data_IF_934857121295
#
_entry.id   IF_934857121295
#
_cell.length_a   1.000
_cell.length_b   1.000
_cell.length_c   1.000
_cell.angle_alpha   90.00
_cell.angle_beta   90.00
_cell.angle_gamma   90.00
#
_symmetry.space_group_name_H-M   'P 1'
#
loop_
_entity.id
_entity.type
_entity.pdbx_description
1 polymer ?
#
# COMPACT_ATOMS: atom_id res chain seq x y z
N UNK A 1 -18.92 70.82 -16.56
CA UNK A 1 -17.42 69.94 -17.08
C UNK A 1 -17.34 69.85 -15.34
N UNK A 2 -17.68 68.13 -14.85
CA UNK A 2 -17.16 67.84 -13.53
C UNK A 2 -16.10 67.03 -14.20
N UNK A 3 -15.18 66.11 -13.56
CA UNK A 3 -14.35 65.20 -14.34
C UNK A 3 -15.02 63.82 -13.24
N UNK A 4 -15.44 62.82 -13.71
CA UNK A 4 -15.66 61.63 -13.95
C UNK A 4 -14.45 60.84 -13.74
N UNK A 5 -14.02 60.58 -12.55
CA UNK A 5 -13.09 59.85 -11.48
C UNK A 5 -13.20 58.40 -11.56
N UNK A 6 -12.96 57.77 -12.96
CA UNK A 6 -13.12 56.13 -13.30
C UNK A 6 -12.25 55.70 -12.20
N UNK A 7 -11.94 55.11 -11.02
CA UNK A 7 -11.58 54.29 -10.33
C UNK A 7 -11.22 53.05 -10.94
N UNK A 8 -10.54 52.51 -11.95
CA UNK A 8 -10.23 51.63 -12.23
C UNK A 8 -10.04 49.79 -11.13
N UNK A 9 -10.60 49.67 -10.57
CA UNK A 9 -10.46 48.68 -9.90
C UNK A 9 -9.77 47.44 -10.43
N UNK A 10 -8.72 47.19 -10.55
CA UNK A 10 -7.77 46.03 -10.97
C UNK A 10 -8.02 45.08 -10.00
N UNK A 11 -8.93 44.45 -10.31
CA UNK A 11 -8.91 42.73 -9.29
C UNK A 11 -7.83 42.22 -9.77
N UNK A 12 -6.96 42.16 -9.06
CA UNK A 12 -5.97 41.17 -9.35
C UNK A 12 -6.43 40.01 -8.95
N UNK A 13 -7.39 39.59 -9.92
CA UNK A 13 -7.69 38.07 -9.67
C UNK A 13 -6.45 37.09 -9.80
N UNK A 14 -6.20 37.03 -8.18
CA UNK A 14 -4.65 36.18 -7.68
C UNK A 14 -5.19 34.60 -7.47
N UNK A 15 -4.73 34.21 -9.09
CA UNK A 15 -4.75 32.64 -9.00
C UNK A 15 -4.02 32.19 -7.83
N UNK A 16 -4.68 32.02 -6.65
CA UNK A 16 -4.51 31.44 -5.49
C UNK A 16 -4.38 29.94 -5.82
N UNK A 17 -3.46 29.20 -6.31
CA UNK A 17 -3.33 27.56 -6.59
C UNK A 17 -3.53 27.10 -5.33
N UNK A 18 -5.01 26.35 -4.96
CA UNK A 18 -5.16 25.63 -4.61
C UNK A 18 -4.62 24.29 -4.59
N UNK A 19 -4.19 24.40 -3.29
CA UNK A 19 -2.90 23.01 -3.41
C UNK A 19 -3.78 21.81 -2.94
N UNK A 20 -3.74 21.12 -3.73
CA UNK A 20 -4.69 19.65 -3.19
C UNK A 20 -3.92 18.77 -2.29
N UNK A 21 -5.24 18.83 -1.87
CA UNK A 21 -4.74 18.25 -0.01
C UNK A 21 -4.26 16.40 -0.60
N UNK A 22 -3.23 16.03 -0.78
CA UNK A 22 -2.76 14.35 -0.87
C UNK A 22 -3.86 14.18 -0.21
N UNK A 23 -4.57 13.15 -0.95
CA UNK A 23 -5.44 11.42 -0.52
C UNK A 23 -4.67 10.70 -0.65
N UNK A 24 -5.63 9.40 0.74
CA UNK A 24 -5.23 8.12 0.52
C UNK A 24 -4.80 7.48 -0.96
N UNK A 25 -5.82 7.98 -1.91
CA UNK A 25 -5.80 7.26 -3.11
C UNK A 25 -4.39 7.68 -4.13
N UNK A 26 -3.53 8.54 -3.27
CA UNK A 26 -2.52 9.35 -3.81
C UNK A 26 -1.14 8.42 -3.62
N UNK A 27 -1.48 7.50 -2.07
CA UNK A 27 -0.12 7.05 -1.31
C UNK A 27 -0.16 6.35 -2.38
N UNK A 28 1.60 5.78 -2.24
CA UNK A 28 2.54 4.77 -2.96
C UNK A 28 3.24 3.41 -1.50
N UNK A 29 3.49 2.76 -1.99
CA UNK A 29 3.86 1.38 -1.33
C UNK A 29 4.99 1.95 -1.05
N UNK A 30 5.60 1.58 -0.26
CA UNK A 30 7.09 1.90 0.14
C UNK A 30 7.92 0.36 0.36
N UNK A 31 7.23 -0.23 1.01
CA UNK A 31 8.04 -1.84 1.45
C UNK A 31 8.27 -1.98 2.45
N UNK A 32 8.20 -3.25 2.81
CA UNK A 32 8.31 -3.53 4.55
C UNK A 32 9.55 -3.27 4.67
N UNK A 33 11.03 -3.29 4.13
CA UNK A 33 12.03 -2.27 4.69
C UNK A 33 11.85 -0.91 5.40
N UNK A 34 10.79 0.15 4.76
CA UNK A 34 10.47 0.99 5.42
C UNK A 34 10.10 1.01 6.66
N UNK A 35 8.95 0.32 6.87
CA UNK A 35 8.31 0.20 8.01
C UNK A 35 9.08 -0.91 9.16
N UNK A 36 10.44 -1.48 8.88
CA UNK A 36 11.16 -1.84 10.01
C UNK A 36 11.70 -1.33 10.42
N UNK A 37 12.13 0.73 10.02
CA UNK A 37 13.06 1.33 10.76
C UNK A 37 12.44 2.08 12.03
N UNK A 38 10.71 1.69 11.60
CA UNK A 38 10.41 2.29 12.94
C UNK A 38 9.45 0.80 14.03
N UNK A 39 8.96 0.35 13.39
CA UNK A 39 8.60 -0.98 13.74
C UNK A 39 9.21 -2.35 13.72
N UNK A 40 10.44 -1.90 14.33
CA UNK A 40 11.49 -3.35 14.47
C UNK A 40 10.51 -4.60 15.23
N UNK A 41 9.82 -4.59 15.77
CA UNK A 41 9.02 -6.01 16.86
C UNK A 41 8.30 -6.30 16.10
N UNK A 42 7.43 -5.61 15.13
CA UNK A 42 5.91 -6.06 14.39
C UNK A 42 6.85 -6.79 13.44
N UNK A 43 7.97 -6.06 12.57
CA UNK A 43 8.84 -6.73 11.31
C UNK A 43 9.25 -8.70 11.71
N UNK A 44 9.92 -8.89 12.55
CA UNK A 44 10.32 -9.61 13.41
C UNK A 44 9.49 -10.58 13.70
N UNK A 45 8.06 -10.33 13.99
CA UNK A 45 7.34 -11.37 14.46
C UNK A 45 6.87 -11.99 12.32
N UNK A 46 6.69 -10.46 11.76
CA UNK A 46 6.29 -10.84 10.49
C UNK A 46 7.21 -11.70 9.26
N UNK A 47 8.48 -11.47 9.55
CA UNK A 47 9.52 -11.47 8.57
C UNK A 47 9.37 -13.91 8.78
N UNK A 48 9.38 -14.26 9.80
CA UNK A 48 9.22 -15.65 10.92
C UNK A 48 7.83 -15.61 10.29
N UNK A 49 7.08 -15.29 9.19
CA UNK A 49 5.19 -15.50 9.13
C UNK A 49 5.12 -16.58 8.11
N UNK A 50 3.96 -17.08 7.54
CA UNK A 50 4.11 -17.86 6.44
C UNK A 50 3.56 -16.50 5.61
N UNK A 51 3.16 -15.33 6.18
CA UNK A 51 2.55 -14.13 5.08
C UNK A 51 3.66 -13.99 4.11
N UNK A 52 4.98 -13.34 5.10
CA UNK A 52 6.39 -13.44 4.36
C UNK A 52 6.71 -13.92 3.45
N UNK A 53 6.43 -15.33 3.44
CA UNK A 53 6.93 -16.02 2.50
C UNK A 53 6.29 -17.12 2.24
N UNK A 54 4.78 -16.08 1.89
CA UNK A 54 3.92 -17.10 0.36
C UNK A 54 4.50 -16.39 -0.99
N UNK A 55 5.58 -16.16 -1.37
CA UNK A 55 6.22 -15.73 -2.62
C UNK A 55 6.72 -17.13 -3.08
N UNK A 56 7.44 -17.63 -1.79
CA UNK A 56 8.36 -18.75 -1.93
C UNK A 56 7.49 -20.23 -2.29
N UNK A 57 6.41 -20.19 -2.03
CA UNK A 57 5.52 -21.47 -2.65
C UNK A 57 4.77 -21.39 -3.91
N UNK A 58 5.19 -20.10 -5.27
CA UNK A 58 4.71 -20.23 -6.37
C UNK A 58 6.61 -20.84 -6.89
N UNK A 59 5.61 -21.39 -8.37
CA UNK A 59 6.42 -22.41 -8.72
C UNK A 59 6.52 -22.22 -10.30
N UNK A 60 7.73 -22.45 -11.53
CA UNK A 60 7.43 -21.89 -12.72
C UNK A 60 7.21 -20.69 -13.10
N UNK A 61 6.20 -20.66 -13.88
CA UNK A 61 5.20 -19.32 -14.56
C UNK A 61 4.14 -19.08 -13.64
N UNK A 62 4.16 -19.02 -12.51
CA UNK A 62 3.69 -19.03 -11.66
C UNK A 62 4.22 -17.50 -10.97
N UNK A 63 5.52 -17.15 -11.16
CA UNK A 63 5.90 -16.39 -10.35
C UNK A 63 5.86 -15.01 -10.97
N UNK A 64 5.14 -15.37 -12.79
CA UNK A 64 4.82 -13.91 -13.46
C UNK A 64 3.51 -13.96 -13.81
N UNK A 65 2.68 -14.55 -13.26
CA UNK A 65 1.32 -14.60 -13.23
C UNK A 65 0.25 -13.92 -12.42
N UNK A 66 -0.01 -12.80 -13.49
CA UNK A 66 -0.60 -11.60 -11.90
C UNK A 66 -1.87 -12.51 -11.15
N UNK A 67 -2.26 -13.46 -11.69
CA UNK A 67 -3.40 -14.06 -11.02
C UNK A 67 -2.93 -14.74 -9.60
N UNK A 68 -1.44 -15.31 -9.25
CA UNK A 68 -0.57 -15.66 -8.52
C UNK A 68 -0.31 -14.49 -7.45
N UNK A 69 0.10 -13.59 -8.64
CA UNK A 69 1.01 -12.13 -7.74
C UNK A 69 -0.01 -11.40 -6.95
N UNK A 70 -1.10 -11.33 -7.19
CA UNK A 70 -2.03 -10.89 -6.53
C UNK A 70 -2.05 -10.96 -4.77
N UNK A 71 -1.92 -12.15 -4.48
CA UNK A 71 -2.15 -12.84 -3.19
C UNK A 71 -0.78 -13.31 -2.55
N UNK A 72 0.54 -13.35 -3.39
CA UNK A 72 1.83 -13.79 -3.03
C UNK A 72 3.08 -12.78 -3.24
N UNK A 73 2.30 -11.00 -3.51
CA UNK A 73 3.36 -10.38 -3.46
C UNK A 73 2.75 -9.09 -2.80
N UNK A 74 3.48 -7.63 -2.44
CA UNK A 74 2.37 -6.64 -2.07
C UNK A 74 2.81 -5.59 -2.83
N UNK A 75 1.99 -4.73 -3.48
CA UNK A 75 2.26 -3.73 -4.30
C UNK A 75 2.15 -4.19 -5.42
N UNK A 76 1.21 -4.71 -5.78
CA UNK A 76 1.53 -5.10 -7.19
C UNK A 76 0.58 -4.13 -8.27
N UNK A 77 1.50 -3.62 -9.46
CA UNK A 77 1.10 -2.81 -10.66
C UNK A 77 0.44 -3.48 -11.47
N UNK A 78 -0.48 -2.65 -12.32
CA UNK A 78 -0.67 -2.95 -14.05
C UNK A 78 0.23 -4.12 -14.78
N UNK A 79 1.45 -2.98 -14.87
CA UNK A 79 2.48 -3.45 -15.80
C UNK A 79 2.94 -4.74 -15.16
N UNK A 80 2.82 -6.03 -13.65
CA UNK A 80 3.24 -6.98 -13.61
C UNK A 80 4.13 -6.77 -12.17
N UNK A 81 4.70 -5.72 -11.87
CA UNK A 81 5.86 -4.88 -11.30
C UNK A 81 5.63 -4.89 -9.93
N UNK A 82 5.77 -4.85 -8.70
CA UNK A 82 5.34 -5.78 -7.21
C UNK A 82 6.44 -4.64 -6.42
N UNK A 83 6.11 -4.58 -5.20
CA UNK A 83 7.13 -4.18 -4.18
C UNK A 83 8.07 -4.66 -3.36
N UNK A 84 7.00 -5.53 -3.11
CA UNK A 84 7.98 -7.10 -1.58
C UNK A 84 7.12 -8.17 -2.42
N UNK A 85 7.86 -8.93 -2.22
CA UNK A 85 7.90 -10.73 -2.48
C UNK A 85 7.24 -11.27 -1.05
N UNK A 86 5.64 -11.33 -1.54
CA UNK A 86 5.13 -11.74 -0.10
C UNK A 86 4.25 -11.09 -0.11
N UNK A 87 2.98 -11.63 0.75
CA UNK A 87 2.25 -10.41 1.62
C UNK A 87 2.64 -10.22 3.25
N UNK A 88 3.08 -8.55 2.55
CA UNK A 88 4.04 -7.66 3.49
C UNK A 88 3.03 -6.43 4.25
N UNK A 89 3.35 -5.56 5.06
CA UNK A 89 2.71 -4.82 5.74
C UNK A 89 1.85 -3.82 5.16
N UNK A 90 2.24 -3.65 4.13
CA UNK A 90 1.54 -3.25 3.26
C UNK A 90 0.14 -3.61 2.68
N UNK A 91 0.35 -4.78 2.13
CA UNK A 91 -1.06 -5.81 1.85
C UNK A 91 -2.31 -5.75 3.17
N UNK A 92 -2.22 -5.55 4.18
CA UNK A 92 -3.08 -5.21 5.01
C UNK A 92 -3.16 -3.95 5.82
N UNK A 93 -2.21 -3.12 5.84
CA UNK A 93 -2.43 -1.79 6.01
C UNK A 93 -2.42 -0.23 5.02
N UNK A 94 -2.54 -1.01 3.69
CA UNK A 94 -2.33 -0.13 2.97
C UNK A 94 -0.96 0.89 2.17
N UNK A 95 -0.84 1.40 1.39
CA UNK A 95 0.07 1.91 1.00
C UNK A 95 0.51 3.19 2.08
N UNK A 96 1.60 3.01 2.53
CA UNK A 96 2.60 3.48 3.77
C UNK A 96 2.89 4.90 3.32
N UNK A 97 3.06 5.71 2.15
CA UNK A 97 3.81 6.97 2.13
C UNK A 97 3.57 7.90 2.79
N UNK A 98 1.80 8.37 3.04
CA UNK A 98 1.55 9.38 3.84
C UNK A 98 2.01 9.35 5.45
N UNK A 99 1.60 7.45 5.61
CA UNK A 99 1.97 7.82 7.22
C UNK A 99 3.02 8.15 7.50
N UNK A 100 4.17 7.57 6.62
CA UNK A 100 5.63 7.96 6.74
C UNK A 100 6.03 9.57 7.05
N UNK A 101 5.24 10.00 5.85
CA UNK A 101 4.82 11.91 6.47
C UNK A 101 4.83 12.51 7.63
N UNK A 102 3.77 12.08 7.85
CA UNK A 102 2.54 12.78 8.97
C UNK A 102 3.24 12.43 10.16
N UNK A 103 2.69 13.55 11.20
CA UNK A 103 2.75 13.79 12.20
C UNK A 103 2.46 12.84 13.27
N UNK A 104 3.16 12.48 14.22
CA UNK A 104 2.83 11.30 14.82
C UNK A 104 1.28 11.25 15.80
N UNK A 105 0.50 12.47 15.42
CA UNK A 105 -0.75 12.29 16.17
C UNK A 105 -2.04 11.57 14.72
N UNK A 106 -1.27 12.32 13.53
CA UNK A 106 -2.26 11.60 12.15
C UNK A 106 -1.88 10.26 11.97
N UNK A 107 -0.47 9.79 12.14
CA UNK A 107 -0.24 8.71 11.32
C UNK A 107 -0.96 7.38 11.75
N UNK A 108 -2.13 7.40 12.92
CA UNK A 108 -2.83 5.70 12.98
C UNK A 108 -3.89 5.80 12.22
N UNK A 109 -4.66 7.10 11.87
CA UNK A 109 -5.55 7.24 10.57
C UNK A 109 -5.25 7.43 9.34
N UNK A 110 -3.65 6.84 9.41
CA UNK A 110 -3.50 6.91 7.48
C UNK A 110 -2.80 4.98 7.28
N UNK A 111 -3.09 4.47 8.36
CA UNK A 111 -2.86 3.00 7.65
C UNK A 111 -4.56 2.40 8.31
N UNK A 112 -4.76 1.19 7.44
CA UNK A 112 -5.91 0.84 7.07
C UNK A 112 -6.11 -0.09 8.36
N UNK A 113 -6.81 0.20 9.07
CA UNK A 113 -7.31 -0.80 10.20
C UNK A 113 -8.57 -1.43 9.71
N UNK A 114 -9.11 -1.49 9.40
CA UNK A 114 -10.16 -2.37 8.83
C UNK A 114 -9.65 -3.64 7.76
N UNK A 115 -9.45 -4.54 7.68
CA UNK A 115 -9.02 -5.71 7.35
C UNK A 115 -9.55 -5.65 6.28
N UNK A 116 -8.18 -5.25 5.22
CA UNK A 116 -8.01 -6.02 4.28
C UNK A 116 -9.03 -6.98 4.07
N UNK A 117 -10.13 -7.76 3.31
CA UNK A 117 -10.50 -8.62 3.62
C UNK A 117 -9.47 -10.02 3.67
N UNK A 118 -9.75 -10.71 4.47
CA UNK A 118 -8.26 -11.69 4.39
C UNK A 118 -8.87 -12.50 3.43
N UNK A 119 -10.49 -13.06 2.55
CA UNK A 119 -10.90 -13.18 2.27
C UNK A 119 -10.47 -12.92 0.19
N UNK A 120 -9.87 -11.70 0.50
CA UNK A 120 -9.44 -11.51 -1.16
C UNK A 120 -8.01 -12.72 -1.61
N UNK A 121 -7.76 -13.01 -0.15
CA UNK A 121 -6.57 -14.05 -0.90
C UNK A 121 -6.62 -15.84 -0.20
N UNK A 122 -7.43 -15.46 0.73
CA UNK A 122 -7.72 -17.26 1.41
C UNK A 122 -9.22 -17.50 1.35
N UNK A 123 -9.04 -17.49 -0.28
CA UNK A 123 -10.02 -18.28 -0.87
C UNK A 123 -9.50 -19.50 -1.93
N UNK A 124 -10.05 -20.90 -1.43
CA UNK A 124 -9.19 -21.58 -2.11
C UNK A 124 -8.48 -21.89 -3.51
N UNK A 125 -7.74 -21.99 -3.67
CA UNK A 125 -6.79 -22.30 -5.16
C UNK A 125 -5.98 -23.30 -5.66
N UNK A 126 -5.80 -23.66 -4.07
CA UNK A 126 -5.33 -25.25 -3.80
C UNK A 126 -5.79 -26.21 -3.15
N UNK A 127 -5.84 -27.52 -3.26
CA UNK A 127 -6.57 -28.24 -2.45
C UNK A 127 -6.05 -27.82 -1.07
N UNK A 128 -7.35 -28.75 0.00
CA UNK A 128 -6.57 -28.36 1.30
C UNK A 128 -5.53 -29.48 1.89
N UNK A 129 -5.84 -30.71 0.88
CA UNK A 129 -4.79 -31.55 1.18
C UNK A 129 -2.95 -30.98 0.51
N UNK A 130 -2.74 -30.20 -0.75
CA UNK A 130 -1.90 -30.20 -1.52
C UNK A 130 -0.96 -28.96 -0.38
N UNK A 131 -1.94 -27.76 0.65
CA UNK A 131 -1.65 -27.02 1.22
C UNK A 131 -1.17 -27.78 2.59
N UNK A 132 -1.84 -28.87 3.11
CA UNK A 132 -1.53 -29.74 4.26
C UNK A 132 -0.30 -30.63 4.40
N UNK A 133 0.25 -30.84 2.55
CA UNK A 133 1.69 -31.80 2.61
C UNK A 133 2.52 -30.47 2.31
N UNK A 134 2.59 -28.99 1.70
CA UNK A 134 3.49 -27.94 1.87
C UNK A 134 3.64 -27.75 2.80
N UNK A 135 3.02 -27.74 3.80
CA UNK A 135 2.84 -26.83 5.31
C UNK A 135 3.84 -27.89 6.27
N UNK A 136 4.18 -29.72 6.15
CA UNK A 136 4.20 -30.70 6.63
C UNK A 136 5.81 -30.54 6.03
N UNK A 137 6.43 -30.04 5.13
CA UNK A 137 7.76 -30.06 4.34
C UNK A 137 8.79 -29.26 5.54
N UNK A 138 8.32 -28.60 6.76
CA UNK A 138 8.94 -27.52 6.87
C UNK A 138 8.72 -27.92 8.63
#
# INVERSE_FOLDING_TARGET
MKKVLLLAAVFVVGSIGMARAESQADAEFLGVAKCKMCHMKQFKTWENSKHAKTFEALQGDEVKNPDCLKCHTTGLKADGTFVDKGTSCEACHGAGSLHMKAKKEDKKSLITRKPISCANCHNPHISRKMMAEEMRKK
#
